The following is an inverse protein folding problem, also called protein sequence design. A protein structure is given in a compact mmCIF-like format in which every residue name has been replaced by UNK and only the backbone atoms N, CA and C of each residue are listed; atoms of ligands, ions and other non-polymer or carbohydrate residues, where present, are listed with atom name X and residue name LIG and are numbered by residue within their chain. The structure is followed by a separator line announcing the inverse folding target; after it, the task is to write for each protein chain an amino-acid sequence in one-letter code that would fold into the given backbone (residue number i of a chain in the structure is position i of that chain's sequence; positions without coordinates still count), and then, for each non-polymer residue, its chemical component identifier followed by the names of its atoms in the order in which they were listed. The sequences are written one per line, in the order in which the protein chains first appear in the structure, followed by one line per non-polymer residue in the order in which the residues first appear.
data_IF_330558583363
#
_entry.id   IF_330558583363
#
_cell.length_a   1.000
_cell.length_b   1.000
_cell.length_c   1.000
_cell.angle_alpha   90.00
_cell.angle_beta   90.00
_cell.angle_gamma   90.00
#
_symmetry.space_group_name_H-M   'P 1'
#
loop_
_entity.id
_entity.type
_entity.pdbx_description
1 polymer ?
#
# COMPACT_ATOMS: atom_id res chain seq x y z
N UNK A 1 17.60 -6.17 -0.64
CA UNK A 1 17.39 -5.12 0.15
C UNK A 1 16.55 -3.78 -0.95
N UNK A 2 15.27 -3.42 -0.30
CA UNK A 2 14.33 -2.40 -0.70
C UNK A 2 15.17 -0.89 -0.80
N UNK A 3 15.13 -0.57 -2.45
CA UNK A 3 15.67 1.29 -2.25
C UNK A 3 15.00 2.09 -2.23
N UNK A 4 14.63 2.86 -0.97
CA UNK A 4 13.49 3.67 -0.89
C UNK A 4 14.05 5.22 -1.00
N UNK A 5 12.85 5.46 -2.05
CA UNK A 5 13.03 7.10 -2.42
C UNK A 5 13.54 8.21 -1.04
N UNK A 6 13.45 9.58 -1.28
CA UNK A 6 13.49 10.31 -0.31
C UNK A 6 11.96 10.70 -0.54
N UNK A 7 11.47 10.80 1.08
CA UNK A 7 10.43 11.57 1.66
C UNK A 7 10.29 12.76 0.96
N UNK A 8 9.44 12.62 0.25
CA UNK A 8 9.12 14.77 -0.28
C UNK A 8 9.35 14.96 -2.23
N UNK A 9 9.68 15.89 -2.57
CA UNK A 9 9.34 16.42 -3.73
C UNK A 9 10.38 16.50 -4.75
N UNK A 10 10.88 16.46 -5.97
CA UNK A 10 12.09 16.46 -6.66
C UNK A 10 12.77 14.83 -7.21
N UNK A 11 13.72 15.04 -7.92
CA UNK A 11 14.26 13.80 -8.15
C UNK A 11 14.51 13.15 -7.08
N UNK A 12 14.58 11.92 -7.49
CA UNK A 12 15.02 10.41 -6.26
C UNK A 12 13.90 10.95 -4.88
N UNK A 13 12.85 11.63 -5.38
CA UNK A 13 12.04 11.49 -4.27
C UNK A 13 10.49 11.20 -4.34
N UNK A 14 9.76 11.08 -3.76
CA UNK A 14 8.39 10.38 -3.38
C UNK A 14 7.71 10.95 -4.58
N UNK A 15 7.35 12.19 -5.12
CA UNK A 15 6.45 12.79 -5.98
C UNK A 15 7.34 12.30 -7.77
N UNK A 16 8.54 12.05 -7.41
CA UNK A 16 8.90 10.94 -8.81
C UNK A 16 8.40 9.84 -8.99
N UNK A 17 8.53 8.94 -8.06
CA UNK A 17 7.40 7.82 -7.58
C UNK A 17 6.57 7.59 -7.85
N UNK A 18 5.40 8.60 -7.59
CA UNK A 18 4.20 8.64 -7.76
C UNK A 18 3.82 9.22 -9.47
N UNK A 19 5.17 10.23 -10.20
CA UNK A 19 4.64 10.58 -11.52
C UNK A 19 4.68 8.75 -12.18
N UNK A 20 5.63 7.73 -12.23
CA UNK A 20 5.44 6.67 -12.50
C UNK A 20 4.48 5.55 -12.24
N UNK A 21 4.08 5.37 -10.82
CA UNK A 21 3.57 4.72 -10.23
C UNK A 21 1.60 5.25 -10.07
N UNK A 22 1.32 6.12 -10.20
CA UNK A 22 -0.05 6.74 -9.94
C UNK A 22 -0.67 7.94 -11.45
N UNK A 23 0.07 7.99 -12.36
CA UNK A 23 -0.16 8.66 -13.67
C UNK A 23 -1.28 8.57 -14.10
N UNK A 24 -2.44 8.45 -14.64
CA UNK A 24 -3.39 8.16 -15.90
C UNK A 24 -2.60 8.16 -17.06
N UNK A 25 -3.44 7.26 -17.64
CA UNK A 25 -2.99 7.59 -19.58
C UNK A 25 -3.13 9.15 -20.18
N UNK A 26 -4.40 10.01 -19.64
CA UNK A 26 -4.52 11.31 -19.95
C UNK A 26 -3.23 12.41 -19.15
N UNK A 27 -2.56 11.81 -18.62
CA UNK A 27 -1.45 12.35 -17.72
C UNK A 27 -1.78 13.24 -16.53
N UNK A 28 -3.01 12.46 -15.79
CA UNK A 28 -3.66 13.19 -14.85
C UNK A 28 -3.15 12.04 -13.55
N UNK A 29 -3.69 12.64 -12.04
CA UNK A 29 -2.96 12.00 -11.43
C UNK A 29 -4.11 10.90 -10.36
N UNK A 30 -3.74 10.10 -10.31
CA UNK A 30 -4.60 8.93 -9.41
C UNK A 30 -4.86 9.58 -7.80
N UNK A 31 -5.83 10.59 -7.58
CA UNK A 31 -5.98 10.80 -6.29
C UNK A 31 -6.49 9.80 -5.47
N UNK A 32 -5.92 9.23 -4.58
CA UNK A 32 -6.99 8.30 -3.41
C UNK A 32 -8.03 8.65 -2.76
N UNK A 33 -8.36 9.89 -2.39
CA UNK A 33 -9.41 10.47 -1.68
C UNK A 33 -10.15 11.73 -2.70
N UNK A 34 -10.25 11.64 -3.83
CA UNK A 34 -11.09 12.51 -4.44
C UNK A 34 -11.23 12.06 -6.18
N UNK A 35 -12.40 13.13 -6.54
CA UNK A 35 -12.38 12.87 -7.74
C UNK A 35 -11.81 14.01 -8.83
N UNK A 36 -10.91 15.09 -8.10
CA UNK A 36 -10.61 16.41 -8.33
C UNK A 36 -9.54 15.91 -9.48
N UNK A 37 -9.80 16.34 -10.81
CA UNK A 37 -8.72 16.55 -11.48
C UNK A 37 -7.36 17.40 -11.58
N UNK A 38 -6.48 16.60 -11.17
CA UNK A 38 -4.83 17.13 -11.11
C UNK A 38 -3.84 16.81 -11.98
N UNK A 39 -2.93 17.49 -12.22
CA UNK A 39 -2.37 17.37 -13.26
C UNK A 39 -0.29 17.13 -12.76
N UNK A 40 0.12 16.00 -13.03
CA UNK A 40 1.31 16.14 -12.58
C UNK A 40 2.57 17.77 -13.06
N UNK A 41 3.56 18.19 -12.68
CA UNK A 41 4.27 19.42 -12.78
C UNK A 41 5.68 18.63 -12.74
N UNK A 42 6.14 17.43 -13.32
CA UNK A 42 7.65 16.94 -13.41
C UNK A 42 7.49 16.30 -12.37
N UNK A 43 8.34 15.96 -11.30
CA UNK A 43 8.48 15.31 -9.91
C UNK A 43 8.38 16.45 -8.64
N UNK A 44 7.92 17.31 -8.67
CA UNK A 44 7.15 18.44 -7.78
C UNK A 44 5.85 18.01 -7.39
N UNK A 45 5.49 18.64 -5.65
CA UNK A 45 4.36 18.04 -5.38
C UNK A 45 3.39 19.01 -6.03
N UNK A 46 2.12 18.58 -5.81
CA UNK A 46 0.67 19.21 -6.61
C UNK A 46 0.57 20.30 -5.39
N UNK A 47 -0.46 21.11 -6.25
CA UNK A 47 -1.08 22.09 -4.92
C UNK A 47 -2.27 21.41 -4.72
N UNK A 48 -2.65 21.88 -3.51
CA UNK A 48 -3.83 20.76 -2.76
C UNK A 48 -3.94 19.33 -2.49
N UNK A 49 -2.80 18.87 -2.95
CA UNK A 49 -2.44 17.16 -2.52
C UNK A 49 -1.16 17.02 -1.66
N UNK A 50 -1.71 15.99 -0.86
CA UNK A 50 -0.69 15.36 0.16
C UNK A 50 -0.13 14.56 0.07
N UNK A 51 1.33 13.81 0.30
CA UNK A 51 1.87 12.51 0.18
C UNK A 51 1.07 11.94 1.64
N UNK A 52 0.06 10.82 1.49
CA UNK A 52 -0.69 10.07 2.04
C UNK A 52 -0.05 8.99 2.34
N UNK A 53 0.22 8.47 4.07
CA UNK A 53 0.53 7.50 4.80
C UNK A 53 -0.56 6.60 4.77
N UNK A 54 -1.04 5.63 3.73
CA UNK A 54 -2.72 5.10 4.57
C UNK A 54 -2.39 4.26 5.68
N UNK A 55 -1.65 3.89 6.03
CA UNK A 55 -1.45 3.38 7.84
C UNK A 55 -0.65 4.61 8.63
N UNK A 56 -1.18 5.72 9.08
CA UNK A 56 -0.67 6.33 10.13
C UNK A 56 0.20 6.56 10.23
N UNK A 57 1.72 7.31 9.51
CA UNK A 57 3.05 6.95 10.56
C UNK A 57 3.15 7.04 12.06
N UNK A 58 2.25 7.98 12.60
CA UNK A 58 2.05 8.43 13.92
C UNK A 58 1.95 6.93 14.87
N UNK A 59 1.17 6.18 14.21
CA UNK A 59 1.02 4.41 15.04
C UNK A 59 2.07 4.10 15.08
N UNK A 60 3.68 4.21 14.23
CA UNK A 60 4.75 3.53 15.19
C UNK A 60 5.52 4.72 15.88
N UNK A 61 5.24 5.91 15.72
CA UNK A 61 5.86 6.99 16.83
C UNK A 61 6.29 7.73 15.94
N UNK A 62 6.01 8.26 14.46
CA UNK A 62 6.22 9.29 13.57
C UNK A 62 8.06 9.02 13.10
N UNK A 63 8.26 7.36 13.00
CA UNK A 63 9.89 7.65 13.20
C UNK A 63 10.07 7.12 11.35
N UNK A 64 11.14 8.37 11.09
CA UNK A 64 11.48 8.35 9.48
C UNK A 64 12.22 6.97 8.79
N UNK A 65 11.66 5.97 9.06
CA UNK A 65 12.53 4.63 8.63
C UNK A 65 11.85 4.18 7.57
N UNK A 66 12.08 3.35 6.73
CA UNK A 66 12.12 2.55 5.37
C UNK A 66 10.58 2.64 5.14
N UNK A 67 9.68 2.39 6.59
CA UNK A 67 8.03 2.18 6.46
C UNK A 67 7.45 3.50 5.87
N UNK A 68 8.30 4.67 6.64
CA UNK A 68 8.02 5.78 6.33
C UNK A 68 7.98 6.27 4.62
N UNK A 69 8.80 5.86 3.94
CA UNK A 69 9.29 6.21 2.76
C UNK A 69 8.42 5.33 1.89
N UNK A 70 7.99 3.90 2.07
CA UNK A 70 7.69 2.46 1.15
C UNK A 70 6.19 3.04 0.37
N UNK A 71 6.45 2.91 -1.16
CA UNK A 71 5.15 3.83 -2.13
C UNK A 71 3.81 2.36 -1.71
N UNK A 72 4.11 0.88 -1.30
CA UNK A 72 2.88 0.46 -1.13
C UNK A 72 2.11 0.80 -0.56
N UNK A 73 2.23 1.74 0.44
CA UNK A 73 1.51 1.99 1.27
C UNK A 73 1.44 3.99 1.26
N UNK A 74 2.00 4.49 0.47
CA UNK A 74 2.37 6.28 0.23
C UNK A 74 1.24 6.31 -1.05
N UNK A 75 0.74 7.35 -0.93
CA UNK A 75 -0.41 7.60 -2.21
C UNK A 75 -0.76 9.40 -2.45
N UNK A 76 -1.00 9.56 -3.80
CA UNK A 76 -1.09 11.29 -3.65
C UNK A 76 -2.66 11.11 -3.47
N UNK A 77 -2.56 12.22 -2.86
CA UNK A 77 -3.84 12.37 -1.92
C UNK A 77 -4.36 13.47 -2.02
N UNK A 78 -6.17 14.00 -2.07
CA UNK A 78 -6.37 15.54 -1.53
C UNK A 78 -5.89 16.01 -0.15
N UNK A 79 -5.62 17.05 -0.18
CA UNK A 79 -4.85 17.63 0.70
C UNK A 79 -5.80 17.59 2.45
N UNK A 80 -7.37 18.29 1.93
CA UNK A 80 -8.04 18.52 2.57
C UNK A 80 -8.89 17.54 2.95
N UNK A 81 -9.16 16.00 2.59
CA UNK A 81 -9.41 14.98 3.29
C UNK A 81 -8.81 13.92 3.91
N UNK A 82 -7.41 14.34 3.20
CA UNK A 82 -6.13 13.78 3.81
C UNK A 82 -5.82 14.27 5.62
N UNK A 83 -6.31 15.58 5.46
CA UNK A 83 -6.52 16.39 6.60
C UNK A 83 -7.16 15.61 7.61
N UNK A 84 -8.47 15.48 7.30
CA UNK A 84 -9.70 15.32 7.80
C UNK A 84 -9.74 13.38 8.72
N UNK A 85 -8.54 12.78 7.37
CA UNK A 85 -7.93 11.55 8.00
C UNK A 85 -7.47 11.42 9.13
N UNK A 86 -6.61 12.53 9.13
CA UNK A 86 -5.99 12.38 10.14
C UNK A 86 -4.88 10.87 10.43
N UNK A 87 -4.98 10.65 12.17
CA UNK A 87 -4.58 9.26 12.60
C UNK A 87 -5.92 8.51 12.52
N UNK A 88 -6.72 8.64 11.90
CA UNK A 88 -7.66 8.24 12.04
C UNK A 88 -8.26 6.62 12.03
N UNK A 89 -8.11 5.34 11.92
CA UNK A 89 -8.19 4.22 11.57
C UNK A 89 -9.21 4.14 10.28
N UNK A 90 -9.13 3.00 9.38
CA UNK A 90 -10.22 2.81 8.57
C UNK A 90 -11.60 2.19 9.39
N UNK A 91 -12.30 2.59 8.45
CA UNK A 91 -14.07 1.76 9.01
C UNK A 91 -14.76 2.38 7.91
N UNK A 92 -16.13 1.56 8.31
CA UNK A 92 -17.69 2.31 7.52
C UNK A 92 -18.31 3.25 8.48
N UNK A 93 -18.59 4.36 7.51
CA UNK A 93 -19.32 5.47 8.22
C UNK A 93 -20.61 5.36 8.31
N UNK A 94 -21.08 5.25 9.38
CA UNK A 94 -22.62 5.71 9.72
C UNK A 94 -23.23 6.59 10.55
N UNK A 95 -24.42 6.75 10.00
CA UNK A 95 -25.02 7.94 10.14
C UNK A 95 -24.70 9.29 8.99
N UNK A 96 -24.71 10.61 9.90
CA UNK A 96 -24.23 11.71 9.00
C UNK A 96 -22.85 11.80 9.13
N UNK A 97 -21.78 11.96 8.15
CA UNK A 97 -20.39 12.15 8.10
C UNK A 97 -20.63 13.47 8.41
N UNK A 98 -19.15 13.51 9.42
CA UNK A 98 -18.47 14.54 9.92
C UNK A 98 -18.03 15.32 8.43
N UNK A 99 -17.31 14.89 7.54
CA UNK A 99 -16.83 15.35 6.29
C UNK A 99 -17.11 13.94 4.89
N UNK A 100 -17.97 14.63 3.84
CA UNK A 100 -17.93 13.69 2.78
C UNK A 100 -18.00 14.70 1.61
N UNK A 101 -16.78 14.32 0.51
CA UNK A 101 -16.67 15.12 -0.56
C UNK A 101 -17.73 13.96 -1.87
N UNK A 102 -17.93 12.97 -1.79
CA UNK A 102 -18.89 12.06 -2.49
C UNK A 102 -17.70 10.79 -2.96
N UNK A 103 -16.60 10.94 -2.22
CA UNK A 103 -15.57 9.63 -2.73
C UNK A 103 -15.20 9.21 -1.35
N UNK A 104 -14.59 10.21 -0.96
CA UNK A 104 -14.10 9.78 1.02
C UNK A 104 -14.76 9.90 2.04
N UNK A 105 -15.06 9.87 3.08
CA UNK A 105 -15.82 9.88 4.21
C UNK A 105 -15.14 9.92 5.30
N UNK A 106 -15.62 10.77 6.70
CA UNK A 106 -15.17 11.18 7.85
C UNK A 106 -16.05 10.76 8.75
N UNK A 107 -16.55 10.23 9.64
CA UNK A 107 -17.49 9.82 10.40
C UNK A 107 -17.35 8.95 11.48
N UNK A 108 -18.65 8.13 11.96
CA UNK A 108 -18.86 7.04 13.09
C UNK A 108 -18.53 6.28 12.49
N UNK A 109 -17.78 5.30 12.93
CA UNK A 109 -17.72 3.97 12.34
C UNK A 109 -19.16 3.11 12.90
N UNK A 110 -19.56 2.17 11.33
CA UNK A 110 -20.71 1.68 11.99
C UNK A 110 -20.26 0.15 11.63
N UNK A 111 -18.86 -0.92 11.16
CA UNK A 111 -18.30 -1.26 10.79
C UNK A 111 -18.40 -2.43 12.54
N UNK A 112 -19.24 -3.13 13.01
CA UNK A 112 -19.39 -4.11 14.05
C UNK A 112 -19.70 -3.27 14.99
N UNK A 113 -19.62 -3.55 16.44
CA UNK A 113 -19.95 -2.76 17.76
C UNK A 113 -18.80 -2.69 18.62
N UNK A 114 -17.67 -3.45 17.93
CA UNK A 114 -16.57 -3.32 19.23
C UNK A 114 -15.52 -2.20 18.85
N UNK A 115 -15.90 -0.95 17.86
CA UNK A 115 -14.73 0.41 17.67
C UNK A 115 -16.08 1.15 17.21
N UNK A 116 -16.35 2.01 17.61
CA UNK A 116 -17.69 3.05 17.64
C UNK A 116 -17.41 4.59 17.77
N UNK A 117 -15.64 4.69 17.36
CA UNK A 117 -15.01 5.68 17.03
C UNK A 117 -15.02 6.46 15.78
N UNK A 118 -14.43 7.69 15.45
CA UNK A 118 -14.24 7.95 14.34
C UNK A 118 -13.51 7.03 13.48
N UNK A 119 -13.83 6.96 11.99
CA UNK A 119 -13.05 6.31 11.08
C UNK A 119 -12.76 7.16 9.64
N UNK A 120 -11.89 6.60 8.88
CA UNK A 120 -11.94 7.08 7.75
C UNK A 120 -12.61 5.93 7.03
N UNK A 121 -13.19 6.40 5.70
CA UNK A 121 -13.83 5.22 4.79
C UNK A 121 -13.69 5.87 3.28
N UNK A 122 -12.65 5.37 2.54
CA UNK A 122 -12.37 5.63 1.21
C UNK A 122 -13.26 5.42 0.04
N UNK A 123 -13.32 5.26 -1.05
CA UNK A 123 -13.77 5.08 -1.83
C UNK A 123 -14.15 3.14 -1.94
N UNK A 124 -15.10 3.06 -2.33
CA UNK A 124 -15.14 1.03 -2.17
C UNK A 124 -14.24 0.85 -3.21
N UNK A 125 -13.70 1.07 -4.50
CA UNK A 125 -13.27 1.11 -5.56
C UNK A 125 -11.46 0.64 -4.96
N UNK A 126 -11.24 1.28 -3.39
CA UNK A 126 -10.07 1.54 -3.11
C UNK A 126 -9.96 0.99 -1.70
N UNK A 127 -11.07 0.52 -1.32
CA UNK A 127 -11.05 -0.29 0.14
C UNK A 127 -10.06 -1.51 0.39
N UNK A 128 -10.10 -2.47 -1.21
CA UNK A 128 -9.30 -3.55 -0.99
C UNK A 128 -7.56 -2.84 -1.40
N UNK A 129 -7.49 -2.15 -2.25
CA UNK A 129 -6.03 -1.69 -2.16
C UNK A 129 -5.51 -0.92 -0.80
N UNK A 130 -6.32 -0.24 -0.07
CA UNK A 130 -5.97 0.09 1.66
C UNK A 130 -6.13 -1.30 2.51
N UNK A 131 -6.73 -2.51 2.15
CA UNK A 131 -6.25 -3.79 3.08
C UNK A 131 -5.10 -3.94 2.63
N UNK A 132 -4.40 -4.45 1.53
CA UNK A 132 -3.62 -5.01 1.13
C UNK A 132 -2.25 -4.19 1.35
N UNK A 133 -2.61 -2.66 1.22
CA UNK A 133 -1.28 -2.18 1.96
C UNK A 133 -1.14 -1.95 3.80
N UNK A 134 -2.37 -2.32 4.23
CA UNK A 134 -2.58 -2.57 5.53
C UNK A 134 -1.49 -3.76 6.18
N UNK A 135 -2.20 -4.72 5.19
CA UNK A 135 -1.46 -6.36 5.22
C UNK A 135 0.04 -6.31 5.35
N UNK A 136 0.29 -5.58 3.71
CA UNK A 136 1.86 -5.36 3.81
C UNK A 136 2.86 -4.36 5.05
N UNK A 137 2.46 -3.78 4.77
CA UNK A 137 3.15 -3.08 6.25
C UNK A 137 3.45 -3.45 7.59
N UNK A 138 2.29 -3.94 8.07
CA UNK A 138 2.16 -4.92 9.14
C UNK A 138 3.29 -6.30 9.29
N UNK A 139 2.93 -6.86 7.90
CA UNK A 139 4.46 -8.15 7.75
C UNK A 139 5.58 -7.55 7.32
N UNK A 140 5.67 -6.44 6.42
CA UNK A 140 7.23 -6.51 6.38
C UNK A 140 8.02 -4.82 7.50
N UNK A 141 7.23 -4.76 7.81
CA UNK A 141 7.69 -3.70 9.34
C UNK A 141 7.08 -4.34 10.73
N UNK A 142 7.41 -5.78 10.92
CA UNK A 142 6.79 -6.55 11.73
C UNK A 142 7.57 -6.20 13.32
N UNK A 143 8.75 -5.30 12.98
CA UNK A 143 9.92 -5.03 13.88
C UNK A 143 9.73 -3.77 14.90
N UNK A 144 8.46 -3.26 13.99
CA UNK A 144 7.41 -1.95 14.83
C UNK A 144 6.16 -2.13 15.44
N UNK A 145 6.42 -3.80 15.86
CA UNK A 145 4.89 -4.29 16.68
C UNK A 145 4.84 -3.02 18.04
N UNK A 146 6.04 -3.39 18.29
CA UNK A 146 5.64 -2.96 19.61
C UNK A 146 5.98 -1.35 19.63
N UNK A 147 5.99 -0.16 18.63
CA UNK A 147 5.64 0.69 18.83
C UNK A 147 3.96 0.85 18.50
N UNK A 148 3.20 -0.29 17.78
CA UNK A 148 2.02 0.24 17.27
C UNK A 148 1.06 0.54 18.07
N UNK A 149 0.73 1.97 17.86
CA UNK A 149 -0.61 2.72 18.85
C UNK A 149 -1.93 3.14 17.75
N UNK A 150 -2.51 2.36 17.69
CA UNK A 150 -3.52 2.60 17.12
C UNK A 150 -5.28 1.53 17.71
N UNK A 151 -6.68 2.16 17.30
CA UNK A 151 -7.38 1.15 17.59
C UNK A 151 -7.54 -0.08 16.48
N UNK A 152 -6.92 -0.15 15.35
CA UNK A 152 -6.61 -1.21 14.46
C UNK A 152 -6.27 -2.71 14.70
N UNK A 153 -5.01 -1.61 15.81
CA UNK A 153 -3.97 -3.35 16.10
C UNK A 153 -3.33 -3.35 17.57
N UNK A 154 -2.82 -4.39 17.68
CA UNK A 154 -2.04 -4.62 18.87
C UNK A 154 -0.67 -4.50 18.69
N UNK A 155 0.00 -4.43 20.45
CA UNK A 155 1.53 -4.50 19.87
C UNK A 155 1.98 -5.44 20.03
N UNK A 156 1.83 -6.59 19.54
CA UNK A 156 2.46 -8.38 18.68
C UNK A 156 2.40 -7.90 17.13
N UNK A 157 3.29 -9.07 16.85
CA UNK A 157 3.78 -9.42 15.57
C UNK A 157 2.55 -10.28 15.20
N UNK A 158 1.68 -11.02 15.81
CA UNK A 158 0.70 -12.09 15.44
C UNK A 158 0.19 -11.81 16.86
N UNK A 159 -1.66 -12.00 16.55
CA UNK A 159 -2.32 -11.17 15.28
C UNK A 159 -2.20 -10.13 14.81
N UNK A 160 -1.55 -8.97 15.22
CA UNK A 160 -1.19 -7.57 14.70
C UNK A 160 -2.41 -7.26 15.39
N UNK A 161 -3.43 -7.50 14.35
CA UNK A 161 -5.06 -6.84 14.32
C UNK A 161 -5.66 -6.94 15.46
N UNK A 162 -6.66 -5.90 15.71
CA UNK A 162 -7.66 -6.54 16.93
C UNK A 162 -8.68 -6.62 15.86
N UNK A 163 -9.52 -8.04 16.47
CA UNK A 163 -10.65 -8.43 15.61
C UNK A 163 -11.15 -8.10 14.80
N UNK A 164 -11.79 -7.09 15.23
CA UNK A 164 -13.30 -6.12 14.12
C UNK A 164 -12.27 -5.49 13.30
N UNK A 165 -10.90 -5.10 13.20
CA UNK A 165 -10.01 -4.71 11.79
C UNK A 165 -9.42 -5.71 11.32
N UNK A 166 -9.06 -6.70 11.39
CA UNK A 166 -8.54 -7.86 10.75
C UNK A 166 -10.03 -8.27 10.11
N UNK A 167 -11.66 -8.16 10.68
CA UNK A 167 -12.69 -8.42 9.79
C UNK A 167 -12.98 -7.63 8.72
N UNK A 168 -12.88 -6.15 9.26
CA UNK A 168 -13.00 -5.33 8.08
C UNK A 168 -12.15 -5.36 6.74
N UNK A 169 -10.55 -5.60 7.46
CA UNK A 169 -9.73 -5.59 6.28
C UNK A 169 -9.51 -6.80 5.52
N UNK A 170 -10.79 -7.87 5.52
CA UNK A 170 -10.42 -8.95 5.07
C UNK A 170 -11.54 -8.72 4.20
N UNK A 171 -12.75 -8.05 4.67
CA UNK A 171 -14.09 -8.05 3.77
C UNK A 171 -13.74 -7.10 2.36
N UNK A 172 -12.72 -6.39 2.96
CA UNK A 172 -12.32 -5.18 1.71
C UNK A 172 -11.75 -5.95 0.93
N UNK A 173 -10.71 -6.70 1.26
CA UNK A 173 -9.83 -7.27 0.55
C UNK A 173 -10.81 -8.27 -0.48
N UNK A 174 -11.68 -8.66 0.08
CA UNK A 174 -12.60 -10.07 -1.07
C UNK A 174 -13.53 -9.52 -1.56
N UNK A 175 -13.78 -8.03 -1.51
CA UNK A 175 -15.20 -7.55 -1.93
C UNK A 175 -14.62 -6.40 -3.12
N UNK A 176 -13.57 -5.53 -2.90
CA UNK A 176 -12.50 -5.01 -3.54
C UNK A 176 -10.85 -5.85 -4.16
N UNK A 177 -11.63 -6.93 -4.95
CA UNK A 177 -10.52 -7.30 -5.50
C UNK A 177 -9.40 -6.36 -6.37
N UNK A 178 -8.10 -7.18 -6.04
CA UNK A 178 -7.15 -6.41 -6.91
C UNK A 178 -7.53 -6.43 -8.10
N UNK A 179 -6.94 -4.64 -8.95
CA UNK A 179 -7.53 -4.23 -9.53
C UNK A 179 -6.18 -4.35 -10.88
N UNK A 180 -6.31 -4.06 -11.98
CA UNK A 180 -4.93 -4.16 -12.94
C UNK A 180 -4.67 -2.67 -12.31
N UNK A 181 -5.44 -1.55 -12.55
CA UNK A 181 -4.84 -0.38 -11.94
C UNK A 181 -3.62 -0.75 -10.62
N UNK A 182 -4.05 -1.53 -9.97
CA UNK A 182 -3.27 -1.56 -8.53
C UNK A 182 -1.89 -2.51 -8.93
N UNK A 183 -2.36 -4.06 -10.20
CA UNK A 183 -1.56 -4.44 -10.37
C UNK A 183 -0.26 -3.80 -11.19
N UNK A 184 -0.88 -2.74 -12.07
CA UNK A 184 0.04 -1.90 -12.53
C UNK A 184 1.34 -0.88 -11.53
N UNK A 185 0.29 -0.44 -10.70
CA UNK A 185 1.50 0.59 -9.76
C UNK A 185 1.88 -0.09 -9.13
N UNK A 186 1.46 -2.13 -8.57
CA UNK A 186 2.77 -2.33 -8.13
C UNK A 186 4.32 -3.09 -8.75
N UNK A 187 3.90 -3.53 -10.18
CA UNK A 187 5.09 -3.00 -10.95
C UNK A 187 6.06 -2.10 -11.09
N UNK A 188 4.78 -1.59 -10.84
CA UNK A 188 6.17 -0.04 -11.26
C UNK A 188 6.85 0.20 -9.92
N UNK A 189 5.89 -0.01 -8.79
CA UNK A 189 6.72 0.30 -6.98
C UNK A 189 7.70 -0.44 -7.23
N UNK A 190 7.96 -1.92 -7.73
CA UNK A 190 9.03 -2.85 -7.79
C UNK A 190 9.81 -2.30 -8.60
N UNK A 191 9.59 -1.64 -9.99
CA UNK A 191 10.82 -1.58 -10.59
C UNK A 191 11.80 -0.10 -10.09
N UNK A 192 10.46 0.93 -9.22
CA UNK A 192 11.76 1.76 -8.24
C UNK A 192 12.31 0.93 -7.05
N UNK A 193 11.68 0.19 -6.36
CA UNK A 193 11.82 0.05 -5.00
C UNK A 193 13.33 -1.63 -4.96
N UNK A 194 12.66 -2.56 -5.61
CA UNK A 194 13.00 -3.65 -5.81
C UNK A 194 12.61 -5.12 -4.82
N UNK A 195 11.00 -4.61 -4.16
CA UNK A 195 10.60 -5.52 -3.52
C UNK A 195 9.04 -5.65 -3.76
N UNK A 196 8.24 -6.71 -3.48
CA UNK A 196 6.86 -6.92 -3.56
C UNK A 196 6.03 -6.58 -2.53
N UNK A 197 4.89 -6.15 -2.83
CA UNK A 197 3.72 -6.35 -1.96
C UNK A 197 3.38 -7.69 -2.30
N UNK A 198 3.10 -9.06 -1.09
CA UNK A 198 2.61 -10.16 -1.76
C UNK A 198 1.30 -10.10 -1.56
N UNK A 199 0.55 -9.20 -0.91
CA UNK A 199 -0.88 -9.36 -0.47
C UNK A 199 -1.77 -8.50 -1.69
N UNK A 200 -0.45 -8.27 -2.84
CA UNK A 200 -0.79 -7.73 -4.74
C UNK A 200 -0.97 -8.84 -4.98
N UNK A 201 0.68 -9.67 -4.52
CA UNK A 201 0.55 -10.57 -6.28
C UNK A 201 -0.39 -11.54 -5.56
N UNK A 202 -0.52 -11.99 -4.63
CA UNK A 202 -1.03 -13.29 -3.90
C UNK A 202 -2.16 -12.68 -3.16
N UNK A 203 -3.64 -12.22 -3.47
CA UNK A 203 -4.34 -11.50 -2.40
C UNK A 203 -5.23 -12.57 -1.21
N UNK A 204 -4.93 -14.02 -1.86
CA UNK A 204 -5.94 -14.92 -0.45
C UNK A 204 -4.66 -15.20 0.69
N UNK A 205 -3.54 -14.65 0.40
CA UNK A 205 -2.63 -15.11 1.67
C UNK A 205 -2.89 -14.54 2.86
N UNK A 206 -3.71 -13.51 2.98
CA UNK A 206 -4.56 -12.85 3.59
C UNK A 206 -5.10 -14.62 4.89
N UNK A 207 -5.66 -15.41 3.96
CA UNK A 207 -6.20 -16.21 4.51
C UNK A 207 -5.35 -17.16 5.23
N UNK A 208 -4.20 -17.58 4.37
CA UNK A 208 -3.00 -18.66 5.20
C UNK A 208 -2.21 -17.91 6.50
N UNK A 209 -2.44 -16.36 6.75
CA UNK A 209 -1.71 -15.68 7.68
C UNK A 209 -2.89 -15.51 8.89
N UNK A 210 -4.18 -14.89 8.62
CA UNK A 210 -4.99 -14.75 9.43
C UNK A 210 -6.16 -15.46 9.29
N UNK A 211 -6.50 -16.33 8.72
CA UNK A 211 -7.87 -16.77 8.17
C UNK A 211 -7.81 -18.16 8.54
N UNK A 212 -8.47 -19.32 8.25
CA UNK A 212 -9.14 -20.62 8.54
C UNK A 212 -7.66 -21.37 7.71
N UNK A 213 -6.84 -20.87 7.07
CA UNK A 213 -5.80 -21.97 6.13
C UNK A 213 -4.32 -21.66 7.12
N UNK A 214 -4.31 -21.20 8.07
CA UNK A 214 -2.91 -21.25 9.16
C UNK A 214 -2.04 -21.99 9.70
N UNK A 215 -2.62 -22.96 9.48
CA UNK A 215 -1.56 -24.56 9.18
C UNK A 215 -1.25 -25.15 7.71
N UNK A 216 -1.51 -24.71 7.05
CA UNK A 216 -1.66 -24.85 5.36
C UNK A 216 -0.23 -24.23 4.88
N UNK A 217 0.87 -24.57 4.20
CA UNK A 217 1.39 -23.95 3.26
C UNK A 217 0.82 -23.53 2.34
N UNK A 218 1.24 -22.26 1.89
CA UNK A 218 0.67 -21.19 0.77
C UNK A 218 1.04 -22.21 -0.41
N UNK A 219 0.01 -22.20 -1.50
CA UNK A 219 0.78 -22.88 -2.52
C UNK A 219 1.18 -22.05 -3.22
N UNK A 220 2.32 -21.49 -3.43
CA UNK A 220 3.16 -20.56 -4.35
C UNK A 220 3.18 -21.13 -5.86
N UNK A 221 2.70 -20.56 -7.05
CA UNK A 221 3.18 -20.96 -8.37
C UNK A 221 4.70 -21.47 -8.29
N UNK A 222 4.65 -22.31 -9.04
CA UNK A 222 6.02 -22.60 -9.31
C UNK A 222 6.82 -21.83 -10.38
N UNK A 223 8.10 -21.24 -10.24
CA UNK A 223 8.61 -20.51 -11.12
C UNK A 223 8.93 -21.04 -12.26
N UNK A 224 8.23 -21.12 -13.65
CA UNK A 224 8.54 -21.57 -14.44
C UNK A 224 8.93 -21.00 -15.54
N UNK A 225 9.72 -20.21 -15.65
CA UNK A 225 10.48 -19.11 -16.19
C UNK A 225 11.53 -18.09 -15.27
N UNK A 226 12.79 -18.10 -15.57
CA UNK A 226 13.57 -17.07 -15.05
C UNK A 226 13.02 -15.92 -16.32
N UNK A 227 12.93 -14.90 -15.26
CA UNK A 227 12.38 -13.49 -15.70
C UNK A 227 13.70 -12.21 -15.72
N UNK A 228 13.59 -11.19 -16.32
CA UNK A 228 14.86 -10.19 -16.61
C UNK A 228 13.82 -9.18 -15.43
N UNK A 229 14.58 -8.69 -14.61
CA UNK A 229 13.85 -7.37 -14.47
C UNK A 229 15.34 -6.47 -14.29
N UNK A 230 14.78 -4.85 -15.21
CA UNK A 230 15.89 -4.11 -15.30
C UNK A 230 15.16 -2.82 -14.31
N UNK A 231 15.94 -2.51 -13.08
CA UNK A 231 15.15 -1.50 -12.66
C UNK A 231 15.71 -0.19 -13.42
N UNK A 232 14.33 0.76 -12.99
CA UNK A 232 14.80 2.27 -13.94
C UNK A 232 15.54 3.11 -13.88
N UNK A 233 16.41 3.10 -12.74
CA UNK A 233 17.40 4.12 -12.04
C UNK A 233 18.62 2.94 -11.77
N UNK A 234 18.53 1.91 -12.40
CA UNK A 234 20.03 1.27 -12.05
C UNK A 234 20.67 0.35 -13.71
N UNK A 235 21.62 0.33 -13.78
CA UNK A 235 22.55 0.32 -14.93
C UNK A 235 22.93 -1.10 -14.60
N UNK A 236 22.66 -1.56 -13.31
CA UNK A 236 22.87 -3.25 -13.11
C UNK A 236 21.79 -3.71 -13.96
N UNK A 237 22.35 -5.11 -14.16
CA UNK A 237 20.51 -6.50 -14.39
C UNK A 237 21.27 -7.35 -13.17
N UNK A 238 19.79 -7.40 -12.68
CA UNK A 238 19.98 -8.42 -11.28
C UNK A 238 18.87 -9.78 -11.98
N UNK A 239 20.17 -10.61 -12.64
CA UNK A 239 19.49 -12.13 -12.60
C UNK A 239 19.04 -12.80 -11.20
N UNK A 240 18.06 -13.05 -11.84
CA UNK A 240 16.94 -13.94 -10.77
C UNK A 240 17.96 -15.23 -10.03
N UNK A 241 17.01 -15.76 -9.05
CA UNK A 241 17.65 -17.07 -9.08
C UNK A 241 18.01 -18.15 -10.24
N UNK A 242 19.36 -18.51 -9.94
CA UNK A 242 19.47 -19.58 -11.37
C UNK A 242 19.46 -21.15 -10.10
N UNK A 243 18.39 -22.16 -10.50
CA UNK A 243 18.17 -23.53 -9.92
C UNK A 243 19.69 -24.00 -10.60
N UNK A 244 20.08 -24.76 -9.09
CA UNK A 244 21.02 -25.37 -9.18
C UNK A 244 21.72 -26.48 -10.01
N UNK A 245 22.18 -26.31 -11.02
CA UNK A 245 22.36 -27.16 -12.18
C UNK A 245 22.30 -27.02 -13.71
N UNK A 246 21.81 -25.69 -14.05
CA UNK A 246 21.66 -25.05 -14.81
C UNK A 246 23.13 -24.27 -14.99
N UNK A 247 23.76 -24.75 -16.39
CA UNK A 247 25.08 -24.16 -16.90
C UNK A 247 24.51 -22.95 -17.98
N UNK A 248 23.59 -22.19 -17.94
CA UNK A 248 23.09 -20.94 -19.05
C UNK A 248 24.24 -19.88 -18.69
N UNK A 249 24.81 -19.90 -19.59
CA UNK A 249 25.45 -18.25 -19.98
C UNK A 249 25.20 -17.66 -20.76
N UNK A 250 24.47 -16.64 -20.45
CA UNK A 250 23.37 -15.65 -21.36
C UNK A 250 24.40 -14.70 -21.57
N UNK A 251 25.55 -14.32 -22.86
CA UNK A 251 25.98 -13.69 -23.25
C UNK A 251 25.12 -12.34 -23.79
N UNK A 252 25.13 -11.04 -23.18
CA UNK A 252 24.78 -9.90 -23.29
C UNK A 252 25.54 -8.76 -24.33
N UNK A 253 25.08 -8.66 -25.15
CA UNK A 253 25.92 -7.61 -25.68
C UNK A 253 24.99 -6.37 -25.60
N UNK A 254 25.92 -5.08 -25.14
CA UNK A 254 25.46 -3.82 -25.25
C UNK A 254 26.19 -3.11 -26.41
#
# INVERSE_FOLDING_TARGET
EATMLKYGSGEGATWEGFFYTDQKSDGSVIDMYSNEIRYFNGFNGIDGMHIEHALPNSWWGGIKNNAYKDLYHLYPADGTMNMSKSNNPLGEVSGIPIRDNGVSKMGKNGFGTVYTGNCFEPADTCKGDFARAYFYISTAYEDYAPLWNSPMMQNDTWPVWQSWALQLLKNWNLNDPRSEREKNRGEEVYKIQGNRNPFIDYPDLVDYIWGDKTSTPYPFPEETEPFLITPRNNKSLNFGILLQGDNSTIDLEI
#
